data_IF_364883989760
#
_entry.id   IF_364883989760
#
_cell.length_a   1.000
_cell.length_b   1.000
_cell.length_c   1.000
_cell.angle_alpha   90.00
_cell.angle_beta   90.00
_cell.angle_gamma   90.00
#
_symmetry.space_group_name_H-M   'P 1'
#
loop_
_entity.id
_entity.type
_entity.pdbx_description
1 polymer ?
#
# COMPACT_ATOMS: atom_id res chain seq x y z
N UNK A 1 12.39 -19.29 11.85
CA UNK A 1 12.46 -18.35 11.17
C UNK A 1 12.75 -18.09 9.86
N UNK A 2 11.96 -18.06 8.60
CA UNK A 2 12.31 -18.14 7.25
C UNK A 2 13.75 -17.24 7.47
N UNK A 3 14.51 -17.22 6.76
CA UNK A 3 15.26 -16.47 6.15
C UNK A 3 15.36 -15.96 5.38
N UNK A 4 15.70 -14.35 4.84
CA UNK A 4 15.31 -13.68 3.69
C UNK A 4 16.35 -13.06 3.76
N UNK A 5 17.46 -12.70 2.38
CA UNK A 5 18.06 -11.17 2.15
C UNK A 5 16.84 -9.96 1.68
N UNK A 6 16.57 -8.75 2.37
CA UNK A 6 15.87 -8.19 2.44
C UNK A 6 16.37 -6.85 1.54
N UNK A 7 15.75 -6.72 0.71
CA UNK A 7 16.10 -5.16 -0.42
C UNK A 7 15.36 -4.34 -0.19
N UNK A 8 15.30 -3.30 0.06
CA UNK A 8 14.39 -1.76 -0.06
C UNK A 8 14.64 -0.89 -0.47
N UNK A 9 13.70 -0.44 -1.59
CA UNK A 9 14.07 0.91 -2.14
C UNK A 9 13.01 2.01 -1.59
N UNK A 10 12.98 3.55 -1.75
CA UNK A 10 12.17 4.11 -1.19
C UNK A 10 12.21 5.57 -1.94
N UNK A 11 11.11 5.92 -2.50
CA UNK A 11 11.69 7.26 -3.30
C UNK A 11 10.54 8.48 -2.83
N UNK A 12 10.74 9.82 -2.99
CA UNK A 12 9.92 10.55 -2.73
C UNK A 12 9.87 11.29 -3.91
N UNK A 13 8.81 11.03 -4.81
CA UNK A 13 9.32 10.86 -6.57
C UNK A 13 8.19 12.50 -6.19
N UNK A 14 8.48 13.60 -6.65
CA UNK A 14 7.43 15.02 -6.97
C UNK A 14 7.59 15.38 -8.13
N UNK A 15 7.93 14.20 -8.90
CA UNK A 15 7.08 14.35 -10.65
C UNK A 15 5.90 13.44 -11.18
N UNK A 16 5.45 12.69 -10.09
CA UNK A 16 4.30 12.15 -10.08
C UNK A 16 3.19 12.33 -8.73
N UNK A 17 3.88 13.41 -7.76
CA UNK A 17 3.57 13.74 -6.66
C UNK A 17 3.44 12.63 -5.49
N UNK A 18 4.14 11.70 -5.64
CA UNK A 18 4.01 10.71 -4.28
C UNK A 18 5.13 9.85 -3.78
N UNK A 19 5.03 9.46 -2.56
CA UNK A 19 6.13 8.46 -2.02
C UNK A 19 6.04 7.05 -2.38
N UNK A 20 6.80 5.77 -2.32
CA UNK A 20 6.90 4.71 -2.72
C UNK A 20 7.94 4.08 -2.10
N UNK A 21 7.74 3.30 -2.08
CA UNK A 21 9.16 1.63 -1.56
C UNK A 21 8.57 0.48 -1.98
N UNK A 22 9.59 0.06 -2.44
CA UNK A 22 9.80 -1.42 -3.08
C UNK A 22 10.38 -2.41 -2.05
N UNK A 23 9.92 -3.55 -1.55
CA UNK A 23 10.34 -4.08 -0.71
C UNK A 23 10.31 -5.35 -1.43
N UNK A 24 11.64 -6.17 -1.42
CA UNK A 24 11.93 -7.13 -2.57
C UNK A 24 12.65 -8.19 -0.90
N UNK A 25 11.84 -9.49 -0.99
CA UNK A 25 12.53 -11.09 -0.31
C UNK A 25 12.43 -11.99 -1.28
N UNK A 26 13.72 -12.56 -1.89
CA UNK A 26 13.99 -13.10 -2.62
C UNK A 26 13.33 -12.38 -4.01
N UNK A 27 12.65 -13.52 -4.62
CA UNK A 27 12.14 -12.90 -6.28
C UNK A 27 10.33 -12.22 -5.77
N UNK A 28 9.93 -12.36 -4.71
CA UNK A 28 8.41 -11.64 -4.10
C UNK A 28 8.88 -10.49 -3.44
N UNK A 29 8.17 -9.43 -4.21
CA UNK A 29 8.23 -7.68 -4.43
C UNK A 29 6.44 -7.04 -3.71
N UNK A 30 6.64 -7.00 -2.67
CA UNK A 30 5.75 -5.60 -1.94
C UNK A 30 6.50 -4.26 -2.89
N UNK A 31 4.94 -3.52 -3.52
CA UNK A 31 5.26 -2.11 -3.35
C UNK A 31 4.66 -1.10 -2.84
N UNK A 32 4.50 -0.10 -1.43
CA UNK A 32 3.98 0.50 -0.70
C UNK A 32 3.85 1.76 -1.47
N UNK A 33 2.84 2.41 -1.62
CA UNK A 33 2.57 3.95 -2.23
C UNK A 33 1.86 4.60 -1.77
N UNK A 34 2.06 5.56 -0.64
CA UNK A 34 1.54 7.06 0.11
C UNK A 34 1.32 7.86 -1.72
N UNK A 35 0.10 8.23 -1.92
CA UNK A 35 -0.56 9.64 -2.29
C UNK A 35 -1.38 10.22 -1.74
N UNK A 36 -1.26 11.04 -1.48
CA UNK A 36 -1.98 12.23 -0.91
C UNK A 36 -2.49 11.34 0.78
N UNK A 37 -3.87 11.06 0.96
CA UNK A 37 -4.19 10.79 2.02
C UNK A 37 -4.48 9.47 1.80
N UNK A 38 -3.84 8.29 1.05
CA UNK A 38 -4.36 7.39 0.63
C UNK A 38 -3.12 6.05 0.37
N UNK A 39 -3.07 5.61 1.05
CA UNK A 39 -1.66 4.07 1.65
C UNK A 39 -1.93 2.69 0.84
N UNK A 40 -1.53 2.81 -0.30
CA UNK A 40 -2.17 0.99 -0.81
C UNK A 40 -0.80 0.36 -0.08
N UNK A 41 -0.48 -1.30 -0.49
CA UNK A 41 0.58 -2.26 -0.32
C UNK A 41 -0.22 -2.99 -1.38
N UNK A 42 0.66 -3.32 -2.25
CA UNK A 42 -0.06 -4.16 -3.44
C UNK A 42 1.79 -5.46 -3.57
N UNK A 43 1.30 -6.60 -4.31
CA UNK A 43 2.40 -7.27 -5.17
C UNK A 43 2.74 -6.53 -6.37
N UNK A 44 3.94 -5.99 -5.87
CA UNK A 44 4.13 -5.66 -6.91
C UNK A 44 4.90 -5.77 -8.21
N UNK A 45 4.85 -7.53 -8.62
CA UNK A 45 4.73 -7.89 -9.57
C UNK A 45 3.30 -8.22 -10.04
N UNK A 46 2.25 -9.16 -9.94
CA UNK A 46 1.27 -8.37 -9.91
C UNK A 46 0.29 -7.38 -10.80
N UNK A 47 0.96 -6.09 -9.73
CA UNK A 47 0.92 -4.81 -10.62
C UNK A 47 1.07 -4.78 -11.22
N UNK A 48 3.14 -4.65 -11.81
CA UNK A 48 3.43 -4.22 -12.89
C UNK A 48 3.61 -5.35 -13.79
N UNK A 49 2.93 -6.27 -13.99
CA UNK A 49 3.14 -7.30 -14.90
C UNK A 49 1.33 -7.37 -15.56
N UNK A 50 0.84 -7.38 -15.02
CA UNK A 50 -0.86 -7.49 -15.11
C UNK A 50 -1.85 -6.51 -15.14
N UNK A 51 -1.02 -5.37 -14.65
CA UNK A 51 -2.09 -4.07 -14.44
C UNK A 51 -3.16 -4.85 -13.53
N UNK A 52 -2.85 -5.23 -12.45
CA UNK A 52 -4.23 -5.67 -11.50
C UNK A 52 -4.24 -4.77 -10.50
N UNK A 53 -5.17 -3.65 -9.95
CA UNK A 53 -5.11 -2.85 -8.98
C UNK A 53 -6.05 -3.79 -7.90
N UNK A 54 -4.65 -4.43 -7.26
CA UNK A 54 -5.31 -5.79 -6.28
C UNK A 54 -4.52 -5.37 -4.80
N UNK A 55 -4.94 -4.61 -4.34
CA UNK A 55 -4.27 -4.15 -2.85
C UNK A 55 -4.58 -5.77 -1.71
N UNK A 56 -3.29 -5.66 -1.06
CA UNK A 56 -3.54 -6.42 0.55
C UNK A 56 -3.83 -5.69 1.61
N UNK A 57 -3.63 -4.42 1.13
CA UNK A 57 -4.43 -2.96 2.52
C UNK A 57 -4.30 -1.62 1.57
N UNK A 58 -5.36 -1.49 2.02
CA UNK A 58 -5.57 0.01 1.91
C UNK A 58 -6.03 1.23 3.07
N UNK A 59 -5.10 2.05 3.21
CA UNK A 59 -5.28 2.85 4.34
C UNK A 59 -5.67 4.33 3.94
N UNK A 60 -7.07 5.17 4.28
CA UNK A 60 -7.33 5.94 4.15
C UNK A 60 -6.95 6.96 5.27
N UNK A 61 -6.31 8.23 5.40
CA UNK A 61 -6.32 9.12 6.66
C UNK A 61 -6.90 10.63 6.24
N UNK A 62 -7.01 11.03 6.87
CA UNK A 62 -7.43 12.37 7.35
C UNK A 62 -6.49 13.76 7.27
N UNK A 63 -5.31 13.16 7.59
CA UNK A 63 -4.07 13.90 7.81
C UNK A 63 -2.88 13.48 7.30
N UNK A 64 -2.19 14.49 6.19
CA UNK A 64 -0.97 14.18 5.78
C UNK A 64 0.14 13.65 6.84
N UNK A 65 0.14 14.15 7.81
CA UNK A 65 1.67 13.98 9.00
C UNK A 65 1.15 12.32 9.67
N UNK A 66 0.00 11.49 9.30
CA UNK A 66 -0.53 10.55 10.04
C UNK A 66 -0.20 9.49 9.15
N UNK A 67 -0.78 9.79 8.07
CA UNK A 67 -0.34 9.04 6.34
C UNK A 67 1.47 8.63 6.09
N UNK A 68 2.09 9.90 6.02
CA UNK A 68 3.57 9.64 6.08
C UNK A 68 4.24 8.70 7.38
N UNK A 69 3.94 9.22 8.38
CA UNK A 69 4.47 8.37 9.64
C UNK A 69 4.21 6.97 9.48
N UNK A 70 2.73 6.64 9.32
CA UNK A 70 2.04 5.10 9.09
C UNK A 70 2.85 4.62 7.62
N UNK A 71 3.16 5.37 6.46
CA UNK A 71 3.37 4.75 5.70
C UNK A 71 5.38 4.51 5.55
N UNK A 72 5.94 4.90 6.59
CA UNK A 72 7.09 4.72 7.13
C UNK A 72 7.24 3.31 7.84
N UNK A 73 5.92 3.37 8.76
CA UNK A 73 6.23 2.04 9.76
C UNK A 73 5.70 0.96 9.01
N UNK A 74 4.68 1.19 7.90
CA UNK A 74 4.49 -0.19 7.02
C UNK A 74 5.44 -0.52 6.47
N UNK A 75 6.51 0.07 5.92
CA UNK A 75 7.70 0.07 5.33
C UNK A 75 8.50 -1.19 6.39
N UNK A 76 8.35 -0.24 6.96
CA UNK A 76 9.59 -1.06 8.70
C UNK A 76 8.77 -2.81 8.52
N UNK A 77 7.59 -2.59 8.99
CA UNK A 77 6.71 -3.59 8.82
C UNK A 77 6.66 -5.28 8.17
N UNK A 78 7.18 -4.33 6.89
CA UNK A 78 7.17 -5.35 5.76
C UNK A 78 8.45 -5.76 5.72
N UNK A 79 9.62 -4.94 5.75
CA UNK A 79 10.59 -6.02 6.14
C UNK A 79 10.81 -6.93 7.07
N UNK A 80 10.03 -6.48 8.29
CA UNK A 80 10.49 -7.77 9.44
C UNK A 80 9.03 -8.90 9.03
N UNK A 81 8.12 -8.92 8.06
CA UNK A 81 7.26 -9.61 7.38
C UNK A 81 7.87 -11.36 7.64
N UNK A 82 7.65 -12.36 7.38
CA UNK A 82 7.88 -13.43 6.84
C UNK A 82 7.42 -13.72 5.29
N UNK A 83 8.35 -14.22 4.06
CA UNK A 83 7.51 -14.37 2.94
C UNK A 83 6.57 -15.61 2.63
N UNK A 84 6.30 -15.97 4.00
CA UNK A 84 4.66 -17.10 3.76
C UNK A 84 3.52 -16.21 4.20
N UNK A 85 3.84 -14.98 4.42
CA UNK A 85 2.91 -14.05 4.91
C UNK A 85 1.95 -13.65 4.11
N UNK A 86 0.51 -12.68 4.41
CA UNK A 86 -0.15 -12.74 3.51
C UNK A 86 -0.02 -11.23 2.71
N UNK A 87 1.12 -11.06 3.02
CA UNK A 87 1.88 -9.52 1.91
C UNK A 87 2.48 -10.12 1.03
N UNK A 88 2.70 -11.44 1.58
CA UNK A 88 4.28 -11.50 -0.09
C UNK A 88 3.84 -13.01 -0.65
N UNK A 89 2.98 -13.60 -0.04
CA UNK A 89 2.93 -15.21 -0.98
C UNK A 89 1.19 -15.84 -0.49
N UNK A 90 0.83 -15.25 0.85
CA UNK A 90 -0.52 -16.32 1.18
C UNK A 90 -1.55 -15.04 0.74
N UNK A 91 -1.61 -13.99 -0.34
CA UNK A 91 -2.53 -13.16 -0.32
C UNK A 91 -4.31 -13.87 -0.28
N UNK A 92 -4.94 -13.17 0.09
CA UNK A 92 -6.78 -13.55 0.58
C UNK A 92 -6.92 -11.87 -0.34
N UNK A 93 -8.15 -12.44 -0.68
CA UNK A 93 -8.82 -11.53 -2.00
C UNK A 93 -9.98 -11.21 -1.00
N UNK A 94 -9.11 -9.79 0.04
CA UNK A 94 -10.77 -9.52 0.51
C UNK A 94 -10.20 -7.87 0.57
N UNK A 95 -11.32 -7.05 0.81
CA UNK A 95 -11.21 -5.99 1.04
C UNK A 95 -10.91 -5.25 1.86
N UNK A 96 -9.29 -4.57 1.84
CA UNK A 96 -8.78 -4.77 3.23
C UNK A 96 -8.55 -3.47 3.02
N UNK A 97 -9.95 -1.94 3.03
CA UNK A 97 -9.84 -0.57 3.35
C UNK A 97 -9.90 -0.48 4.60
N UNK A 98 -8.95 -0.07 5.28
CA UNK A 98 -9.38 0.77 6.62
C UNK A 98 -9.30 2.05 6.35
N UNK A 99 -9.64 3.05 7.63
CA UNK A 99 -9.91 4.19 7.73
C UNK A 99 -8.68 4.59 9.16
N UNK A 100 -8.33 5.06 9.02
CA UNK A 100 -6.88 5.64 9.99
C UNK A 100 -8.04 6.98 10.49
N UNK A 101 -8.44 6.96 11.88
CA UNK A 101 -9.25 8.05 12.40
C UNK A 101 -8.70 9.18 12.96
N UNK A 102 -9.26 10.19 13.23
CA UNK A 102 -8.73 11.53 14.28
C UNK A 102 -7.90 10.83 15.44
N UNK A 103 -8.82 10.09 16.13
CA UNK A 103 -8.46 9.15 17.79
C UNK A 103 -7.02 8.39 17.42
N UNK A 104 -6.37 8.11 16.36
CA UNK A 104 -5.43 7.48 16.13
C UNK A 104 -5.54 5.85 15.90
N UNK A 105 -7.23 5.62 16.13
CA UNK A 105 -7.60 4.10 16.15
C UNK A 105 -7.90 3.84 14.49
N UNK A 106 -8.15 2.24 13.71
CA UNK A 106 -8.11 2.39 12.89
C UNK A 106 -9.48 1.03 12.62
N UNK A 107 -10.57 1.23 11.86
CA UNK A 107 -11.35 0.36 11.39
C UNK A 107 -11.15 -0.01 9.95
N UNK A 108 -11.82 -1.64 9.57
CA UNK A 108 -12.35 -1.49 8.70
C UNK A 108 -13.15 -0.27 7.83
N UNK A 109 -13.14 -0.27 6.38
CA UNK A 109 -14.21 0.64 6.37
C UNK A 109 -15.09 0.10 6.05
N UNK A 110 -16.98 0.92 6.58
CA UNK A 110 -18.48 0.32 6.78
C UNK A 110 -18.70 0.35 5.41
N UNK A 111 -19.75 -0.40 5.11
CA UNK A 111 -21.03 -0.38 4.11
C UNK A 111 -21.36 1.05 3.76
N UNK A 112 -21.32 1.84 4.39
CA UNK A 112 -21.79 3.47 4.86
C UNK A 112 -21.01 4.38 4.50
N UNK A 113 -19.76 3.88 5.03
CA UNK A 113 -18.24 4.77 4.23
C UNK A 113 -17.54 5.08 3.06
N UNK A 114 -18.27 3.29 2.61
CA UNK A 114 -17.50 2.92 1.01
C UNK A 114 -18.12 4.16 0.09
N UNK A 115 -18.86 4.99 0.30
CA UNK A 115 -19.51 5.88 -0.91
C UNK A 115 -18.77 6.69 -0.28
N UNK A 116 -18.70 7.53 0.73
CA UNK A 116 -18.21 8.73 0.92
C UNK A 116 -16.47 8.41 0.57
N UNK A 117 -15.92 7.52 0.86
CA UNK A 117 -14.12 7.00 0.25
C UNK A 117 -14.75 6.96 -1.06
N UNK A 118 -15.25 6.61 -2.08
CA UNK A 118 -15.14 6.26 -3.55
C UNK A 118 -14.70 6.82 -4.40
N UNK A 119 -14.86 8.32 -4.30
CA UNK A 119 -14.17 9.33 -5.32
C UNK A 119 -12.76 9.15 -5.16
N UNK A 120 -12.08 9.03 -3.93
CA UNK A 120 -10.73 8.94 -3.60
C UNK A 120 -10.14 7.55 -3.92
N UNK A 121 -10.91 6.61 -3.67
CA UNK A 121 -10.33 5.26 -3.97
C UNK A 121 -10.46 5.69 -5.40
N UNK A 122 -11.72 5.87 -6.46
CA UNK A 122 -11.25 5.83 -7.71
C UNK A 122 -9.99 6.87 -8.44
N UNK A 123 -9.84 7.71 -7.74
CA UNK A 123 -8.90 8.64 -7.71
C UNK A 123 -6.86 7.91 -7.70
N UNK A 124 -7.29 7.75 -6.39
CA UNK A 124 -6.36 6.21 -5.78
C UNK A 124 -5.71 5.44 -6.87
N UNK A 125 -6.84 4.35 -7.36
CA UNK A 125 -6.63 3.32 -8.28
C UNK A 125 -5.84 3.70 -9.72
N UNK A 126 -7.28 4.63 -9.96
CA UNK A 126 -6.16 5.69 -11.41
C UNK A 126 -4.83 6.13 -11.81
N UNK A 127 -4.75 6.90 -10.55
CA UNK A 127 -3.23 7.39 -10.25
C UNK A 127 -2.24 5.96 -10.01
N UNK A 128 -2.50 5.11 -9.44
CA UNK A 128 -1.59 3.97 -9.64
C UNK A 128 -1.48 3.46 -10.65
N UNK A 129 -2.56 3.05 -11.75
CA UNK A 129 -2.39 2.57 -12.69
C UNK A 129 -1.84 3.46 -13.85
N UNK A 130 -2.14 4.58 -13.93
CA UNK A 130 -1.37 5.18 -14.73
C UNK A 130 -0.01 5.70 -14.97
N UNK A 131 0.70 5.44 -13.05
CA UNK A 131 1.94 5.49 -12.96
C UNK A 131 3.11 4.35 -12.86
N UNK A 132 2.08 3.22 -13.07
CA UNK A 132 2.72 2.02 -12.61
C UNK A 132 3.93 1.93 -13.25
N UNK A 133 4.33 2.05 -14.68
CA UNK A 133 5.68 2.05 -15.48
C UNK A 133 6.91 3.37 -15.19
N UNK A 134 6.48 3.65 -14.05
CA UNK A 134 6.86 4.80 -13.10
C UNK A 134 8.01 4.46 -11.69
N UNK A 135 7.47 3.90 -11.56
CA UNK A 135 7.27 3.16 -10.27
C UNK A 135 8.70 1.69 -10.41
#
# INVERSE_FOLDING_TARGET
>A
MEKSIVYVSMRDDNNIGCSYSIIQKDELKVIIILKDLECGIFDYNKLKCNREFKYVLLKQYHDTESAYKDFLKLIGKMCKKAKSSKYFSNHKIEDNRMIYNNSKSEHMISSEEKNIYNDRYIIFEKFVLDNIDNF
#
